data_IF_301977599929
#
_entry.id   IF_301977599929
#
_cell.length_a   1.000
_cell.length_b   1.000
_cell.length_c   1.000
_cell.angle_alpha   90.00
_cell.angle_beta   90.00
_cell.angle_gamma   90.00
#
_symmetry.space_group_name_H-M   'P 1'
#
loop_
_entity.id
_entity.type
_entity.pdbx_description
1 polymer ?
#
# COMPACT_ATOMS: atom_id res chain seq x y z
N UNK A 1 -4.08 15.32 27.63
CA UNK A 1 -5.22 13.97 27.46
C UNK A 1 -6.02 14.91 27.19
N UNK A 2 -5.95 16.17 26.69
CA UNK A 2 -6.81 17.49 26.94
C UNK A 2 -7.03 17.84 25.87
N UNK A 3 -6.23 17.45 24.40
CA UNK A 3 -5.92 17.77 22.91
C UNK A 3 -7.77 17.68 22.22
N UNK A 4 -8.07 18.75 21.43
CA UNK A 4 -9.03 18.93 21.02
C UNK A 4 -8.88 18.79 19.61
N UNK A 5 -9.04 17.51 18.84
CA UNK A 5 -8.58 17.66 17.03
C UNK A 5 -10.30 18.37 16.10
N UNK A 6 -9.68 19.03 15.00
CA UNK A 6 -10.84 19.05 14.50
C UNK A 6 -11.75 17.93 13.86
N UNK A 7 -13.12 18.39 14.48
CA UNK A 7 -14.16 16.91 13.75
C UNK A 7 -14.43 16.49 12.23
N UNK A 8 -13.79 17.63 11.27
CA UNK A 8 -13.69 17.13 10.13
C UNK A 8 -12.65 15.74 9.75
N UNK A 9 -13.31 14.98 9.50
CA UNK A 9 -12.14 13.95 9.19
C UNK A 9 -10.88 13.46 8.55
N UNK A 10 -11.02 14.78 7.00
CA UNK A 10 -9.90 15.02 6.20
C UNK A 10 -9.09 15.83 7.02
N UNK A 11 -9.36 16.39 7.85
CA UNK A 11 -8.27 17.61 8.46
C UNK A 11 -7.72 17.18 9.68
N UNK A 12 -8.76 17.12 10.98
CA UNK A 12 -7.93 16.49 12.27
C UNK A 12 -6.94 17.18 12.64
N UNK A 13 -6.57 18.65 12.70
CA UNK A 13 -5.70 19.22 13.24
C UNK A 13 -5.84 19.45 14.74
N UNK A 14 -4.79 19.64 15.13
CA UNK A 14 -4.66 19.83 16.51
C UNK A 14 -5.38 21.38 16.32
N UNK A 15 -6.34 21.57 17.86
CA UNK A 15 -6.51 22.69 18.27
C UNK A 15 -6.03 23.46 19.45
N UNK A 16 -5.38 24.74 19.12
CA UNK A 16 -4.97 25.12 20.20
C UNK A 16 -5.58 26.39 20.66
N UNK A 17 -5.54 26.87 19.68
CA UNK A 17 -5.82 28.99 20.22
C UNK A 17 -7.24 28.78 20.27
N UNK A 18 -7.94 28.33 18.91
CA UNK A 18 -8.80 29.29 18.97
C UNK A 18 -9.71 27.91 17.81
N UNK A 19 -10.81 27.85 17.95
CA UNK A 19 -11.55 26.82 17.55
C UNK A 19 -13.60 27.68 17.33
N UNK A 20 -14.59 26.79 16.11
CA UNK A 20 -15.32 27.00 16.25
C UNK A 20 -16.49 25.72 16.69
N UNK A 21 -16.82 25.88 17.91
CA UNK A 21 -17.97 25.39 18.29
C UNK A 21 -19.63 25.06 18.28
N UNK A 22 -20.04 23.93 17.77
CA UNK A 22 -20.99 24.18 17.10
C UNK A 22 -22.37 23.62 18.74
N UNK A 23 -23.69 23.39 18.37
CA UNK A 23 -24.49 23.44 19.51
C UNK A 23 -24.66 21.67 19.45
N UNK A 24 -24.42 21.18 18.56
CA UNK A 24 -24.36 19.70 18.45
C UNK A 24 -23.17 19.49 19.39
N UNK A 25 -22.26 19.94 19.96
CA UNK A 25 -21.05 19.00 20.61
C UNK A 25 -20.16 19.07 19.16
N UNK A 26 -19.97 19.45 18.16
CA UNK A 26 -18.40 18.94 17.29
C UNK A 26 -17.64 20.48 17.34
N UNK A 27 -16.65 20.24 17.33
CA UNK A 27 -15.77 21.63 17.17
C UNK A 27 -14.34 21.27 15.94
N UNK A 28 -14.73 22.56 15.46
CA UNK A 28 -13.34 22.58 13.79
C UNK A 28 -12.63 23.68 14.00
N UNK A 29 -11.67 23.99 13.32
CA UNK A 29 -10.78 24.62 13.26
C UNK A 29 -11.30 25.70 12.16
N UNK A 30 -10.68 26.99 12.57
CA UNK A 30 -11.35 28.53 11.57
C UNK A 30 -11.33 28.03 9.78
N UNK A 31 -10.84 27.52 9.73
CA UNK A 31 -10.22 27.06 8.05
C UNK A 31 -11.40 26.37 7.97
N UNK A 32 -11.63 25.19 8.53
CA UNK A 32 -12.77 24.32 7.96
C UNK A 32 -14.00 24.43 8.52
N UNK A 33 -14.45 25.68 9.26
CA UNK A 33 -15.79 26.25 9.73
C UNK A 33 -15.98 27.24 9.04
N UNK A 34 -14.86 28.05 8.25
CA UNK A 34 -15.46 29.15 7.11
C UNK A 34 -15.44 28.65 5.93
N UNK A 35 -14.89 27.26 5.60
CA UNK A 35 -15.67 26.48 4.45
C UNK A 35 -16.90 26.04 4.46
N UNK A 36 -17.37 25.63 5.44
CA UNK A 36 -18.57 24.27 5.87
C UNK A 36 -20.07 25.48 6.05
N UNK A 37 -19.64 26.50 6.77
CA UNK A 37 -20.52 27.54 6.91
C UNK A 37 -20.28 28.82 6.25
N UNK A 38 -19.85 28.72 4.94
CA UNK A 38 -19.83 29.60 4.26
C UNK A 38 -21.14 29.11 3.43
N UNK A 39 -22.04 28.52 2.91
CA UNK A 39 -22.96 27.90 2.81
C UNK A 39 -25.17 27.69 3.28
N UNK A 40 -25.61 28.44 2.65
CA UNK A 40 -26.37 28.52 3.32
C UNK A 40 -27.76 27.61 3.85
N UNK A 41 -27.08 26.46 3.44
CA UNK A 41 -28.20 25.40 4.47
C UNK A 41 -27.50 25.02 5.66
N UNK A 42 -26.19 25.53 7.01
CA UNK A 42 -25.89 25.53 7.49
C UNK A 42 -26.18 24.61 8.67
N UNK A 43 -25.85 23.14 7.65
CA UNK A 43 -25.42 21.63 8.36
C UNK A 43 -24.02 21.46 9.29
N UNK A 44 -24.36 20.55 9.80
CA UNK A 44 -22.99 20.25 10.88
C UNK A 44 -22.51 19.13 10.23
N UNK A 45 -21.38 19.63 9.41
CA UNK A 45 -20.46 18.17 8.67
C UNK A 45 -19.82 16.71 9.24
N UNK A 46 -20.46 16.77 10.41
CA UNK A 46 -20.34 15.96 11.12
C UNK A 46 -21.13 14.93 12.17
N UNK A 47 -22.10 15.41 12.03
CA UNK A 47 -23.59 14.70 12.35
C UNK A 47 -25.16 15.09 11.77
N UNK A 48 -24.69 16.22 10.71
CA UNK A 48 -25.55 16.12 9.73
C UNK A 48 -26.94 16.84 10.38
N UNK A 49 -26.74 17.37 11.63
CA UNK A 49 -28.16 18.05 12.22
C UNK A 49 -27.84 19.60 11.26
N UNK A 50 -29.06 19.92 11.07
CA UNK A 50 -29.44 21.05 10.59
C UNK A 50 -29.37 22.15 12.19
N UNK A 51 -28.49 23.36 11.34
CA UNK A 51 -28.02 24.50 12.84
C UNK A 51 -29.02 25.56 12.21
N UNK A 52 -30.40 25.21 12.68
CA UNK A 52 -31.20 26.08 11.96
C UNK A 52 -31.57 27.63 12.98
N UNK A 53 -31.09 27.59 14.07
CA UNK A 53 -31.55 28.79 15.07
C UNK A 53 -30.34 29.86 14.95
N UNK A 54 -30.65 30.71 15.59
CA UNK A 54 -29.35 32.14 15.79
C UNK A 54 -27.89 31.91 16.57
N UNK A 55 -28.41 30.95 17.55
CA UNK A 55 -27.21 30.29 18.36
C UNK A 55 -26.89 29.02 18.17
N UNK A 56 -27.13 28.03 17.47
CA UNK A 56 -26.79 26.70 16.85
C UNK A 56 -25.27 26.91 15.96
N UNK A 57 -25.23 27.62 15.06
CA UNK A 57 -23.89 27.81 14.62
C UNK A 57 -24.38 29.16 14.45
N UNK A 58 -22.75 30.35 14.97
CA UNK A 58 -22.95 31.42 14.69
C UNK A 58 -23.06 31.95 12.98
N UNK A 59 -24.05 31.97 12.37
CA UNK A 59 -24.54 32.08 11.20
C UNK A 59 -24.12 33.66 10.64
N UNK A 60 -23.52 33.74 9.82
CA UNK A 60 -22.96 35.03 8.78
C UNK A 60 -23.92 34.93 7.52
N UNK A 61 -24.91 35.25 7.23
CA UNK A 61 -25.68 35.85 6.07
C UNK A 61 -24.86 37.19 5.93
N UNK A 62 -24.34 37.42 4.83
CA UNK A 62 -23.74 38.65 4.39
C UNK A 62 -24.51 39.66 3.73
N UNK A 63 -25.00 40.38 5.10
CA UNK A 63 -25.80 41.71 4.91
C UNK A 63 -24.99 43.10 4.94
N UNK A 64 -25.34 44.12 4.30
CA UNK A 64 -23.69 44.91 4.15
C UNK A 64 -23.47 46.33 5.29
N UNK A 65 -24.71 45.80 6.37
CA UNK A 65 -24.58 46.89 7.47
C UNK A 65 -24.16 46.16 8.77
N UNK A 66 -23.66 45.27 9.14
CA UNK A 66 -23.49 44.74 10.89
C UNK A 66 -22.18 44.23 10.63
N UNK A 67 -21.13 44.18 11.54
CA UNK A 67 -20.09 44.21 12.03
C UNK A 67 -20.13 42.39 12.62
N UNK A 68 -20.01 41.46 12.09
CA UNK A 68 -20.79 40.04 12.25
C UNK A 68 -18.89 39.03 12.44
N UNK A 69 -18.78 38.54 14.05
CA UNK A 69 -17.70 37.73 14.53
C UNK A 69 -18.43 36.50 14.36
N UNK A 70 -17.85 35.40 13.78
CA UNK A 70 -17.84 34.25 13.94
C UNK A 70 -17.56 34.07 15.33
N UNK A 71 -18.18 33.74 16.60
CA UNK A 71 -17.48 33.40 17.44
C UNK A 71 -16.28 32.29 17.72
N UNK A 72 -15.45 32.81 17.74
CA UNK A 72 -14.05 32.01 17.54
C UNK A 72 -13.69 32.11 19.37
N UNK A 73 -14.21 30.50 19.82
CA UNK A 73 -13.42 30.27 21.35
C UNK A 73 -12.29 30.27 21.03
N UNK A 74 -11.77 31.23 22.16
CA UNK A 74 -10.65 30.92 22.94
C UNK A 74 -10.81 29.89 23.46
N UNK A 75 -9.64 29.23 23.31
CA UNK A 75 -9.17 27.88 24.15
C UNK A 75 -8.47 28.01 25.29
N UNK A 76 -7.71 28.91 25.20
CA UNK A 76 -7.34 29.59 27.00
C UNK A 76 -7.83 30.98 26.65
N UNK A 77 -8.51 31.16 27.51
CA UNK A 77 -9.88 32.32 27.71
C UNK A 77 -8.53 32.62 29.22
N UNK A 78 -8.28 34.27 29.65
CA UNK A 78 -8.05 34.82 30.67
C UNK A 78 -8.60 34.87 32.29
N UNK A 79 -8.01 34.82 33.28
CA UNK A 79 -8.53 34.28 34.29
C UNK A 79 -9.61 35.63 35.00
N UNK A 80 -9.64 36.95 34.46
CA UNK A 80 -10.47 37.54 34.20
C UNK A 80 -11.67 37.80 33.28
N UNK A 81 -11.30 37.38 32.62
CA UNK A 81 -12.70 36.89 31.45
C UNK A 81 -13.47 35.82 31.87
N UNK A 82 -12.52 34.88 32.46
CA UNK A 82 -13.67 33.56 33.01
C UNK A 82 -14.54 34.17 34.22
N UNK A 83 -13.68 34.84 35.07
CA UNK A 83 -14.53 35.67 36.34
C UNK A 83 -15.49 36.69 35.90
N UNK A 84 -15.41 37.42 35.02
CA UNK A 84 -16.14 38.86 33.87
C UNK A 84 -17.68 37.43 33.96
N UNK A 85 -17.20 36.06 32.67
CA UNK A 85 -18.68 36.05 32.44
C UNK A 85 -19.18 35.07 33.19
N UNK A 86 -18.63 34.93 34.70
CA UNK A 86 -19.36 33.34 35.30
C UNK A 86 -20.18 34.89 36.98
N UNK A 87 -19.31 35.94 37.02
CA UNK A 87 -20.04 37.17 38.18
C UNK A 87 -21.10 37.42 37.64
N UNK A 88 -22.25 37.01 38.39
CA UNK A 88 -23.26 37.76 38.13
C UNK A 88 -24.64 36.41 38.06
N UNK A 89 -24.26 35.21 37.61
CA UNK A 89 -24.84 34.17 37.35
C UNK A 89 -25.41 33.16 38.66
N UNK A 90 -26.52 32.76 38.72
CA UNK A 90 -27.08 32.18 40.19
C UNK A 90 -26.06 30.67 39.77
N UNK A 91 -26.05 29.85 41.14
CA UNK A 91 -25.33 28.94 41.22
C UNK A 91 -26.02 27.59 40.35
N UNK A 92 -27.24 27.78 39.58
CA UNK A 92 -27.83 26.82 39.44
C UNK A 92 -27.16 27.09 37.39
N UNK A 93 -27.23 28.07 37.41
CA UNK A 93 -26.81 28.44 35.79
C UNK A 93 -25.42 27.44 36.06
N UNK A 94 -24.37 28.19 36.81
CA UNK A 94 -23.27 27.51 36.83
C UNK A 94 -22.86 26.59 36.71
N UNK A 95 -23.84 25.45 37.42
CA UNK A 95 -24.04 24.16 37.08
C UNK A 95 -24.26 23.65 36.51
N UNK A 96 -25.44 24.47 35.67
CA UNK A 96 -25.46 23.79 34.29
C UNK A 96 -24.50 23.63 33.02
N UNK A 97 -24.04 25.08 32.94
CA UNK A 97 -22.65 25.40 32.27
C UNK A 97 -21.74 24.35 32.12
N UNK A 98 -21.41 23.98 33.47
CA UNK A 98 -20.69 23.04 33.69
C UNK A 98 -20.87 22.00 33.50
N UNK A 99 -22.03 21.15 33.51
CA UNK A 99 -22.52 19.80 33.05
C UNK A 99 -22.37 19.64 31.70
N UNK A 100 -22.82 20.92 31.12
CA UNK A 100 -23.10 20.77 29.29
C UNK A 100 -21.48 21.00 28.60
N UNK A 101 -20.88 21.52 29.33
CA UNK A 101 -18.98 21.60 28.90
C UNK A 101 -18.46 20.37 29.80
N UNK A 102 -18.64 19.34 30.31
CA UNK A 102 -18.34 17.78 30.66
C UNK A 102 -18.53 17.58 29.50
N UNK A 103 -20.33 17.11 29.41
CA UNK A 103 -20.61 16.10 27.96
C UNK A 103 -20.17 16.79 26.76
N UNK A 104 -19.59 17.65 26.47
CA UNK A 104 -18.81 18.05 25.50
C UNK A 104 -17.18 17.49 25.65
N UNK A 105 -17.07 17.27 26.73
CA UNK A 105 -15.75 17.31 26.49
C UNK A 105 -15.78 15.29 26.86
N UNK A 106 -16.59 14.66 27.46
CA UNK A 106 -16.83 13.35 27.16
C UNK A 106 -17.12 12.82 25.62
N UNK A 107 -18.10 13.40 24.84
CA UNK A 107 -18.31 13.47 24.05
C UNK A 107 -16.84 13.64 22.62
N UNK A 108 -16.06 14.34 22.97
CA UNK A 108 -14.82 14.48 22.42
C UNK A 108 -13.74 13.38 22.53
N UNK A 109 -13.46 13.22 23.73
CA UNK A 109 -13.11 12.07 24.32
C UNK A 109 -13.50 10.22 23.42
N UNK A 110 -14.95 10.35 23.42
CA UNK A 110 -15.62 8.77 22.68
C UNK A 110 -15.16 9.33 21.39
N UNK A 111 -15.67 10.16 20.80
CA UNK A 111 -15.30 10.39 19.75
C UNK A 111 -13.89 10.32 18.60
N UNK A 112 -12.48 11.03 19.51
CA UNK A 112 -11.42 10.33 19.48
C UNK A 112 -11.17 8.70 19.63
N UNK A 113 -11.57 8.44 20.67
CA UNK A 113 -11.05 7.21 21.00
C UNK A 113 -12.23 6.01 19.50
N UNK A 114 -13.16 6.47 19.46
CA UNK A 114 -13.52 5.76 17.86
C UNK A 114 -13.07 5.75 16.69
N UNK A 115 -12.20 7.05 16.93
CA UNK A 115 -11.64 7.00 15.49
C UNK A 115 -10.49 6.72 15.34
N UNK A 116 -9.68 5.95 16.74
CA UNK A 116 -8.48 6.10 16.72
C UNK A 116 -8.70 4.72 16.59
N UNK A 117 -9.86 3.83 17.26
CA UNK A 117 -10.11 2.73 16.81
C UNK A 117 -9.96 1.94 15.71
N UNK A 118 -10.88 2.94 14.58
CA UNK A 118 -11.55 2.63 13.59
C UNK A 118 -9.80 2.38 12.52
N UNK A 119 -9.13 4.10 12.65
CA UNK A 119 -8.04 3.77 12.11
C UNK A 119 -6.64 2.60 12.24
N UNK A 120 -6.61 2.10 13.87
CA UNK A 120 -5.82 0.89 14.25
C UNK A 120 -7.01 -0.45 13.52
N UNK A 121 -8.12 -0.53 13.26
CA UNK A 121 -8.73 -1.38 12.45
C UNK A 121 -8.39 -1.70 10.94
N UNK A 122 -8.22 -0.55 10.47
CA UNK A 122 -7.81 -0.36 9.00
C UNK A 122 -6.33 -0.66 9.05
N UNK A 123 -5.62 -0.15 9.35
CA UNK A 123 -3.90 -0.14 9.46
C UNK A 123 -3.80 -2.00 9.40
N UNK A 124 -4.52 -2.08 10.86
CA UNK A 124 -4.31 -3.78 10.84
C UNK A 124 -4.84 -4.71 9.81
N UNK A 125 -6.08 -4.45 9.12
CA UNK A 125 -6.47 -5.38 7.88
C UNK A 125 -5.56 -4.92 7.04
N UNK A 126 -5.33 -3.63 6.54
CA UNK A 126 -3.84 -3.84 5.41
C UNK A 126 -2.56 -4.68 6.09
N UNK A 127 -2.02 -4.91 7.16
CA UNK A 127 -0.79 -5.00 7.31
C UNK A 127 -1.62 -6.39 7.32
N UNK A 128 -2.59 -7.32 7.59
CA UNK A 128 -2.87 -8.49 7.46
C UNK A 128 -2.71 -9.22 6.07
N UNK A 129 -3.50 -8.23 5.09
CA UNK A 129 -3.39 -8.44 3.58
C UNK A 129 -2.02 -8.25 3.10
N UNK A 130 -1.27 -7.15 3.05
CA UNK A 130 0.20 -7.66 2.80
C UNK A 130 0.98 -8.64 3.23
N UNK A 131 0.92 -9.14 4.29
CA UNK A 131 1.35 -10.37 5.03
C UNK A 131 1.00 -11.43 4.39
N UNK A 132 -0.15 -11.50 3.81
CA UNK A 132 -1.00 -12.31 3.28
C UNK A 132 0.12 -12.86 2.21
N UNK A 133 0.04 -11.57 1.31
CA UNK A 133 0.15 -11.51 -0.61
C UNK A 133 1.98 -11.40 -0.10
N UNK A 134 2.47 -11.22 0.58
CA UNK A 134 3.76 -11.75 0.92
C UNK A 134 4.20 -13.34 1.25
N UNK A 135 3.26 -13.61 1.97
CA UNK A 135 4.14 -15.17 2.00
C UNK A 135 3.37 -16.08 0.27
N UNK A 136 2.30 -15.02 -0.19
CA UNK A 136 1.97 -16.00 -1.41
C UNK A 136 3.33 -16.51 -2.66
N UNK A 137 3.84 -14.51 -2.55
CA UNK A 137 4.78 -14.60 -3.04
C UNK A 137 5.98 -15.28 -3.12
N UNK A 138 6.57 -15.48 -1.58
CA UNK A 138 7.68 -16.52 -1.23
C UNK A 138 7.23 -17.67 -1.54
N UNK A 139 6.14 -18.37 -1.48
CA UNK A 139 5.48 -19.62 -1.54
C UNK A 139 5.90 -20.00 -3.02
N UNK A 140 5.40 -19.00 -3.95
CA UNK A 140 5.30 -18.86 -5.15
C UNK A 140 6.87 -19.12 -5.79
N UNK A 141 7.64 -18.47 -5.51
CA UNK A 141 9.19 -18.11 -6.05
C UNK A 141 9.66 -19.68 -5.38
N UNK A 142 9.63 -19.86 -4.18
CA UNK A 142 9.71 -21.31 -3.89
C UNK A 142 9.53 -22.87 -4.85
N UNK A 143 8.14 -22.56 -5.16
CA UNK A 143 7.64 -23.39 -5.95
C UNK A 143 8.64 -23.49 -7.47
N UNK A 144 9.02 -21.88 -8.32
CA UNK A 144 9.26 -22.26 -9.07
C UNK A 144 11.10 -22.65 -8.72
N UNK A 145 11.63 -22.04 -7.67
CA UNK A 145 13.05 -22.41 -7.59
C UNK A 145 12.91 -23.86 -7.19
N UNK A 146 12.01 -24.68 -6.76
CA UNK A 146 12.01 -26.09 -7.42
C UNK A 146 11.73 -26.78 -8.52
N UNK A 147 10.59 -26.03 -9.52
CA UNK A 147 10.85 -26.44 -10.94
C UNK A 147 12.05 -26.58 -11.61
N UNK A 148 12.72 -25.19 -11.40
CA UNK A 148 13.97 -24.29 -12.04
C UNK A 148 15.20 -25.19 -11.39
N UNK A 149 14.87 -25.94 -10.51
CA UNK A 149 16.49 -27.04 -10.20
C UNK A 149 15.72 -28.53 -10.68
N UNK A 150 14.67 -29.24 -10.62
CA UNK A 150 14.29 -30.32 -11.09
C UNK A 150 14.99 -29.97 -12.83
N UNK A 151 14.62 -28.62 -13.41
CA UNK A 151 15.03 -28.87 -14.92
C UNK A 151 16.16 -28.64 -15.02
N UNK A 152 16.93 -28.54 -13.92
CA UNK A 152 18.56 -27.87 -14.48
C UNK A 152 19.13 -29.93 -14.49
N UNK A 153 18.66 -30.06 -13.08
CA UNK A 153 18.90 -31.85 -12.66
C UNK A 153 18.65 -32.50 -13.47
N UNK A 154 17.88 -32.40 -14.58
CA UNK A 154 17.04 -32.85 -15.98
C UNK A 154 18.19 -32.66 -17.18
N UNK A 155 18.25 -31.59 -17.08
CA UNK A 155 19.54 -30.83 -18.46
C UNK A 155 20.67 -31.61 -18.16
N UNK A 156 20.92 -31.63 -16.92
CA UNK A 156 22.39 -32.32 -16.27
C UNK A 156 22.74 -33.87 -17.05
N UNK A 157 21.43 -34.58 -16.39
CA UNK A 157 21.61 -35.51 -16.91
C UNK A 157 21.45 -36.14 -18.70
N UNK A 158 20.03 -35.40 -19.56
CA UNK A 158 20.59 -35.24 -20.21
C UNK A 158 22.55 -35.01 -21.22
N UNK A 159 22.54 -33.98 -20.61
CA UNK A 159 23.56 -33.59 -21.46
C UNK A 159 24.82 -35.07 -21.03
N UNK A 160 25.23 -35.75 -19.97
CA UNK A 160 25.94 -36.52 -19.64
C UNK A 160 25.54 -37.73 -20.52
N UNK A 161 24.34 -38.03 -21.01
CA UNK A 161 23.80 -38.68 -21.61
C UNK A 161 24.63 -38.42 -23.50
N UNK A 162 24.15 -37.93 -23.76
CA UNK A 162 25.04 -36.93 -24.62
C UNK A 162 26.34 -37.27 -25.26
N UNK A 163 27.10 -36.52 -24.12
CA UNK A 163 28.66 -36.65 -24.13
C UNK A 163 29.02 -38.45 -24.24
N UNK A 164 27.82 -39.13 -23.95
CA UNK A 164 28.51 -40.60 -23.86
C UNK A 164 28.55 -41.15 -25.17
N UNK A 165 27.18 -40.76 -25.69
CA UNK A 165 27.22 -40.56 -27.44
C UNK A 165 27.96 -40.41 -28.08
N UNK A 166 28.37 -39.04 -27.81
CA UNK A 166 29.44 -38.54 -28.71
C UNK A 166 30.76 -39.29 -28.36
N UNK A 167 31.17 -39.73 -27.33
CA UNK A 167 32.27 -40.50 -27.09
C UNK A 167 32.44 -41.78 -27.86
N UNK A 168 31.22 -42.67 -28.02
CA UNK A 168 31.39 -43.64 -28.95
C UNK A 168 31.00 -43.83 -30.15
N UNK A 169 30.52 -42.32 -30.55
CA UNK A 169 30.28 -42.06 -31.74
C UNK A 169 31.34 -41.76 -32.51
N UNK A 170 32.60 -41.08 -31.86
CA UNK A 170 33.82 -40.66 -32.08
C UNK A 170 34.51 -41.80 -31.87
N UNK A 171 35.05 -43.14 -31.59
CA UNK A 171 35.09 -44.69 -31.52
C UNK A 171 34.78 -45.42 -32.35
N UNK A 172 33.58 -45.36 -33.18
CA UNK A 172 33.38 -45.66 -34.51
C UNK A 172 34.18 -45.05 -35.43
N UNK A 173 33.90 -43.63 -35.25
CA UNK A 173 34.08 -43.02 -36.60
C UNK A 173 36.03 -43.29 -37.06
N UNK A 174 36.63 -43.14 -35.83
CA UNK A 174 37.81 -43.74 -35.57
C UNK A 174 38.31 -45.40 -36.54
N UNK A 175 37.52 -46.36 -35.92
CA UNK A 175 37.37 -47.78 -36.30
C UNK A 175 37.27 -47.36 -37.61
N UNK A 176 36.40 -47.16 -38.19
CA UNK A 176 35.85 -47.29 -39.76
C UNK A 176 37.20 -46.34 -40.40
N UNK A 177 37.39 -45.42 -39.56
CA UNK A 177 38.47 -44.43 -40.82
C UNK A 177 39.70 -45.73 -40.94
N UNK A 178 40.29 -46.43 -39.44
CA UNK A 178 41.37 -47.18 -39.50
C UNK A 178 41.19 -48.36 -40.63
N UNK A 179 39.54 -48.60 -40.60
CA UNK A 179 39.35 -49.92 -41.57
C UNK A 179 39.69 -49.46 -42.79
N UNK A 180 38.41 -48.41 -43.19
CA UNK A 180 38.68 -47.81 -44.59
C UNK A 180 40.23 -47.56 -44.88
N UNK A 181 41.19 -46.98 -43.99
CA UNK A 181 42.48 -46.67 -44.59
C UNK A 181 43.35 -48.18 -44.84
N UNK A 182 42.99 -49.12 -43.90
CA UNK A 182 43.41 -50.42 -44.38
C UNK A 182 42.82 -50.98 -45.82
N UNK A 183 41.76 -50.66 -46.22
CA UNK A 183 40.93 -51.08 -47.62
C UNK A 183 41.70 -50.54 -48.88
N UNK A 184 41.66 -48.86 -48.68
CA UNK A 184 42.50 -48.31 -49.43
C UNK A 184 43.61 -48.61 -49.97
N UNK A 185 45.06 -48.68 -48.71
CA UNK A 185 46.15 -49.49 -49.24
C UNK A 185 46.39 -50.84 -50.31
N UNK A 186 45.24 -51.64 -49.64
CA UNK A 186 45.07 -52.94 -50.24
C UNK A 186 44.78 -52.79 -51.72
N UNK A 187 43.67 -51.41 -52.14
CA UNK A 187 43.39 -51.46 -53.06
C UNK A 187 44.20 -50.56 -54.13
N UNK A 188 44.99 -49.57 -53.59
CA UNK A 188 46.28 -49.18 -54.40
C UNK A 188 47.04 -49.99 -54.40
N UNK A 189 47.49 -50.57 -53.74
CA UNK A 189 48.79 -52.09 -53.71
C UNK A 189 48.65 -52.93 -54.92
N UNK A 190 46.84 -52.93 -55.43
CA UNK A 190 46.40 -54.15 -56.34
C UNK A 190 46.23 -53.19 -57.86
N UNK A 191 46.16 -52.29 -57.61
CA UNK A 191 46.03 -51.36 -58.71
C UNK A 191 47.24 -51.00 -59.39
N UNK A 192 48.50 -50.73 -58.35
CA UNK A 192 49.90 -50.89 -58.66
C UNK A 192 50.22 -51.80 -59.39
N UNK A 193 50.05 -53.59 -58.90
CA UNK A 193 49.61 -54.78 -59.48
C UNK A 193 49.40 -55.15 -60.53
N UNK A 194 48.44 -54.46 -60.98
CA UNK A 194 47.54 -54.48 -62.31
C UNK A 194 48.81 -53.45 -63.51
N UNK A 195 48.77 -52.01 -63.00
CA UNK A 195 49.55 -51.48 -64.07
C UNK A 195 51.01 -52.20 -63.69
N UNK A 196 51.64 -52.53 -63.45
CA UNK A 196 52.64 -53.77 -63.26
C UNK A 196 52.81 -55.06 -64.66
N UNK A 197 51.06 -55.55 -64.58
CA UNK A 197 51.20 -56.73 -65.23
C UNK A 197 49.86 -56.61 -65.60
N UNK A 198 49.84 -55.81 -67.14
CA UNK A 198 48.60 -56.21 -67.88
C UNK A 198 48.22 -57.58 -68.52
N UNK A 199 47.47 -57.77 -67.83
CA UNK A 199 47.12 -59.10 -68.52
C UNK A 199 47.26 -59.51 -69.93
N UNK A 200 48.41 -60.38 -70.45
CA UNK A 200 48.15 -60.63 -71.91
C UNK A 200 47.14 -61.86 -72.03
N UNK A 201 46.08 -61.84 -72.38
CA UNK A 201 45.26 -63.07 -72.99
C UNK A 201 45.83 -63.84 -74.04
N UNK A 202 45.48 -65.19 -73.30
CA UNK A 202 46.42 -66.21 -74.47
C UNK A 202 45.47 -66.03 -75.59
N UNK A 203 46.06 -65.63 -77.10
CA UNK A 203 45.82 -66.00 -78.20
C UNK A 203 46.64 -67.21 -78.46
N UNK A 204 45.95 -68.48 -78.94
CA UNK A 204 46.09 -70.18 -79.53
C UNK A 204 46.72 -70.79 -78.85
#
# INVERSE_FOLDING_TARGET
MDDLHCNRLTCRKLLVDKAVVTTCSHIFCVECANEIFATPSLICAACETALDQPDDVVIVIPVPFFEFTVKICSLHPTNDYKTSILSGLSPSIILEICSRAMSFWQYQIHQESSFQQAVLRNVNERNAQMQKQLENVVREANSELGLLNNKVAGLERDLEVERRKNREFVESTKDKDAEYQKIKVRVSGFLFLHDIYPQSLPQL
#
